data_IF_362488492051
#
_entry.id   IF_362488492051
#
_cell.length_a   1.000
_cell.length_b   1.000
_cell.length_c   1.000
_cell.angle_alpha   90.00
_cell.angle_beta   90.00
_cell.angle_gamma   90.00
#
_symmetry.space_group_name_H-M   'P 1'
#
loop_
_entity.id
_entity.type
_entity.pdbx_description
1 polymer ?
#
# COMPACT_ATOMS: atom_id res chain seq x y z
N UNK A 1 15.42 -5.64 22.41
CA UNK A 1 14.40 -5.94 20.82
C UNK A 1 13.11 -4.87 21.61
N UNK A 2 13.21 -3.89 20.61
CA UNK A 2 12.23 -2.87 20.64
C UNK A 2 11.33 -3.28 19.62
N UNK A 3 10.04 -3.73 20.36
CA UNK A 3 8.94 -3.71 19.59
C UNK A 3 8.24 -2.35 18.98
N UNK A 4 8.80 -1.82 17.78
CA UNK A 4 8.08 -0.32 17.13
C UNK A 4 7.33 -1.60 16.12
N UNK A 5 5.98 -1.57 16.46
CA UNK A 5 5.07 -1.63 15.61
C UNK A 5 3.93 -1.06 15.60
N UNK A 6 3.68 0.60 15.29
CA UNK A 6 2.68 1.53 15.88
C UNK A 6 1.50 1.08 14.71
N UNK A 7 0.42 0.77 15.11
CA UNK A 7 -0.53 0.45 14.72
C UNK A 7 -1.65 1.84 14.70
N UNK A 8 -1.40 2.57 13.55
CA UNK A 8 -1.88 3.64 13.30
C UNK A 8 -3.88 3.27 13.16
N UNK A 9 -4.57 3.12 13.83
CA UNK A 9 -5.98 2.98 13.38
C UNK A 9 -6.21 4.58 13.21
N UNK A 10 -6.56 5.16 11.98
CA UNK A 10 -7.11 6.11 11.75
C UNK A 10 -8.32 6.68 12.58
N UNK A 11 -8.42 6.91 13.55
CA UNK A 11 -9.28 7.47 14.60
C UNK A 11 -9.27 8.92 14.30
N UNK A 12 -9.11 9.45 12.79
CA UNK A 12 -8.54 10.87 12.33
C UNK A 12 -9.99 10.87 11.99
N UNK A 13 -10.78 11.98 12.39
CA UNK A 13 -11.87 12.82 11.56
C UNK A 13 -12.27 12.99 10.23
N UNK A 14 -13.12 12.66 9.43
CA UNK A 14 -13.36 12.95 7.94
C UNK A 14 -12.25 13.58 7.39
N UNK A 15 -12.44 15.01 8.23
CA UNK A 15 -11.50 16.29 7.31
C UNK A 15 -10.44 16.02 7.75
N UNK A 16 -9.42 15.36 8.57
CA UNK A 16 -8.12 14.96 9.13
C UNK A 16 -7.29 13.81 8.22
N UNK A 17 -8.76 12.95 7.55
CA UNK A 17 -7.94 11.77 7.39
C UNK A 17 -7.45 12.34 5.43
N UNK A 18 -8.05 13.55 4.12
CA UNK A 18 -8.02 14.19 3.90
C UNK A 18 -6.97 14.77 3.43
N UNK A 19 -5.47 15.52 4.52
CA UNK A 19 -4.81 16.20 4.41
C UNK A 19 -3.83 15.62 5.42
N UNK A 20 -3.82 14.48 6.40
CA UNK A 20 -2.73 13.61 7.26
C UNK A 20 -2.30 12.71 6.59
N UNK A 21 -1.13 12.56 6.70
CA UNK A 21 -0.37 11.60 6.27
C UNK A 21 -0.07 10.66 7.73
N UNK A 22 -0.54 9.58 7.60
CA UNK A 22 -0.29 7.93 8.40
C UNK A 22 1.41 8.24 8.52
N UNK A 23 2.01 7.98 9.55
CA UNK A 23 3.41 7.99 9.69
C UNK A 23 4.25 7.56 11.03
N UNK A 24 4.78 6.69 10.97
CA UNK A 24 5.85 5.95 12.09
C UNK A 24 6.94 7.08 12.06
N UNK A 25 6.16 7.84 13.70
CA UNK A 25 6.56 8.91 14.20
C UNK A 25 6.99 8.01 15.81
N UNK A 26 8.25 8.69 15.97
CA UNK A 26 8.08 8.67 17.73
C UNK A 26 7.76 9.28 18.54
N UNK A 27 7.68 9.55 19.59
CA UNK A 27 7.01 10.55 20.30
C UNK A 27 7.63 11.65 20.47
N UNK A 28 9.00 12.01 19.67
CA UNK A 28 9.43 13.39 19.16
C UNK A 28 9.65 14.12 17.86
N UNK A 29 8.61 13.24 17.32
CA UNK A 29 7.70 13.51 15.90
C UNK A 29 9.22 13.54 15.07
N UNK A 30 9.97 11.95 14.98
CA UNK A 30 11.48 11.64 14.22
C UNK A 30 11.10 10.24 13.88
N UNK A 31 11.05 10.48 12.28
CA UNK A 31 11.07 9.07 11.52
C UNK A 31 11.76 7.99 12.38
N UNK A 32 10.82 6.96 12.40
CA UNK A 32 11.33 5.37 12.82
C UNK A 32 12.01 4.85 11.41
N UNK A 33 13.66 4.24 11.51
CA UNK A 33 14.19 4.16 10.94
C UNK A 33 14.16 2.59 10.44
N UNK A 34 13.06 1.59 11.48
CA UNK A 34 12.81 0.26 11.51
C UNK A 34 12.03 -0.29 10.52
N UNK A 35 11.95 -1.81 10.47
CA UNK A 35 10.30 -1.92 9.65
C UNK A 35 9.01 -1.44 10.50
N UNK A 36 8.29 -0.93 9.78
CA UNK A 36 7.13 -0.38 10.45
C UNK A 36 5.58 -1.47 9.87
N UNK A 37 4.52 -1.56 10.86
CA UNK A 37 3.55 -2.24 10.40
C UNK A 37 2.56 -1.37 10.43
N UNK A 38 1.67 -0.82 9.29
CA UNK A 38 0.34 0.02 9.40
C UNK A 38 -0.53 -0.37 8.44
N UNK A 39 -1.57 -0.32 9.29
CA UNK A 39 -2.82 -0.46 8.76
C UNK A 39 -3.83 0.56 9.35
N UNK A 40 -4.13 0.98 7.55
CA UNK A 40 -5.48 2.07 7.96
C UNK A 40 -6.72 2.01 8.26
N UNK A 41 -7.72 2.64 7.78
CA UNK A 41 -8.97 2.54 8.13
C UNK A 41 -10.05 1.93 7.26
N UNK A 42 -11.29 2.65 7.66
CA UNK A 42 -12.57 2.04 6.42
C UNK A 42 -12.89 3.14 5.53
N UNK A 43 -11.78 3.97 5.46
CA UNK A 43 -12.10 5.68 4.56
C UNK A 43 -10.98 5.72 3.83
N UNK A 44 -11.02 7.20 3.15
CA UNK A 44 -9.65 7.18 2.27
C UNK A 44 -8.61 7.62 3.21
N UNK A 45 -7.20 7.08 3.32
CA UNK A 45 -6.07 7.48 3.67
C UNK A 45 -4.65 7.61 3.25
N UNK A 46 -4.11 8.51 3.60
CA UNK A 46 -2.51 9.05 3.28
C UNK A 46 -1.98 8.53 4.36
N UNK A 47 -0.98 7.33 3.56
CA UNK A 47 -0.62 6.30 4.58
C UNK A 47 1.24 7.00 4.12
N UNK A 48 2.01 6.88 5.00
CA UNK A 48 3.67 7.08 4.53
C UNK A 48 4.70 5.73 5.21
N UNK A 49 5.03 5.10 4.48
CA UNK A 49 5.82 4.08 5.39
C UNK A 49 7.24 4.83 5.94
N UNK A 50 8.07 4.10 6.40
CA UNK A 50 9.07 4.40 7.13
C UNK A 50 10.79 3.84 5.91
N UNK A 51 11.62 3.97 6.69
CA UNK A 51 13.14 3.25 6.40
C UNK A 51 13.19 1.81 5.97
N UNK A 52 12.10 1.18 6.62
CA UNK A 52 12.75 -0.37 6.86
C UNK A 52 11.88 -1.12 6.40
N UNK A 53 11.81 -2.58 6.20
CA UNK A 53 10.87 -3.39 5.75
C UNK A 53 9.36 -3.67 6.34
N UNK A 54 9.19 -2.43 5.69
CA UNK A 54 7.17 -1.93 6.16
C UNK A 54 6.21 -3.26 5.54
N UNK A 55 5.37 -3.07 6.55
CA UNK A 55 3.73 -3.74 6.26
C UNK A 55 2.95 -3.00 5.92
N UNK A 56 2.20 -2.72 4.84
CA UNK A 56 1.40 -1.99 4.83
C UNK A 56 -0.29 -2.19 4.19
N UNK A 57 -1.65 -2.20 4.14
CA UNK A 57 -2.52 -2.29 4.37
C UNK A 57 -3.61 -1.01 4.30
N UNK A 58 -3.96 -0.47 3.90
CA UNK A 58 -5.22 0.28 3.51
C UNK A 58 -6.28 0.20 4.10
N UNK A 59 -6.81 -0.97 4.23
CA UNK A 59 -8.07 -0.96 4.29
C UNK A 59 -9.24 -1.04 3.30
N UNK A 60 -10.50 -0.59 3.80
CA UNK A 60 -10.94 0.24 2.73
C UNK A 60 -11.32 1.49 2.55
N UNK A 61 -11.51 1.87 1.09
CA UNK A 61 -11.93 3.62 0.57
C UNK A 61 -10.93 3.64 -0.75
N UNK A 62 -10.45 4.62 -0.56
CA UNK A 62 -9.49 5.02 -1.55
C UNK A 62 -7.89 5.16 -0.92
N UNK A 63 -7.35 4.47 -0.84
CA UNK A 63 -5.93 5.18 -0.01
C UNK A 63 -4.50 5.51 -0.54
N UNK A 64 -4.04 6.73 -0.73
CA UNK A 64 -2.61 6.81 -1.12
C UNK A 64 -1.64 6.65 -0.05
N UNK A 65 -0.95 5.27 -0.51
CA UNK A 65 0.47 5.62 0.09
C UNK A 65 1.61 5.76 -0.59
N UNK A 66 2.26 6.16 0.53
CA UNK A 66 3.82 6.33 -0.23
C UNK A 66 4.62 5.81 0.93
N UNK A 67 5.98 4.67 -0.24
CA UNK A 67 6.69 3.84 0.42
C UNK A 67 7.79 3.81 -0.21
N UNK A 68 9.13 4.30 -0.09
CA UNK A 68 9.93 4.35 -1.43
C UNK A 68 11.39 3.94 -1.15
N UNK A 69 11.30 3.22 0.55
CA UNK A 69 12.85 2.41 0.55
C UNK A 69 12.37 1.34 1.17
N UNK A 70 12.80 0.32 0.96
CA UNK A 70 12.98 -1.03 2.18
C UNK A 70 12.48 -2.42 0.84
N UNK A 71 11.55 -3.25 1.31
CA UNK A 71 11.51 -4.51 0.85
C UNK A 71 10.21 -4.78 1.65
N UNK A 72 9.30 -3.70 0.69
CA UNK A 72 7.56 -3.34 1.82
C UNK A 72 7.09 -4.51 1.34
N UNK A 73 5.82 -4.80 1.91
CA UNK A 73 4.65 -5.61 1.70
C UNK A 73 3.89 -5.08 1.52
N UNK A 74 2.40 -4.65 0.41
CA UNK A 74 1.49 -4.03 0.53
C UNK A 74 0.22 -4.95 0.52
N UNK A 75 -0.39 -5.29 1.51
CA UNK A 75 -1.68 -5.85 1.76
C UNK A 75 -3.16 -5.80 0.97
N UNK A 76 -3.54 -6.18 0.10
CA UNK A 76 -5.16 -5.71 -0.49
C UNK A 76 -6.20 -6.73 -0.21
N UNK A 77 -7.22 -6.58 0.49
CA UNK A 77 -8.22 -7.82 1.55
C UNK A 77 -9.69 -7.16 0.61
N UNK A 78 -9.76 -7.66 -0.02
CA UNK A 78 -11.92 -8.03 -0.08
C UNK A 78 -12.15 -6.96 -0.84
N UNK A 79 -12.76 -5.92 -0.31
CA UNK A 79 -13.20 -4.85 -0.82
C UNK A 79 -12.14 -3.62 -0.85
N UNK A 80 -10.94 -3.23 -1.05
CA UNK A 80 -9.76 -2.39 -0.78
C UNK A 80 -10.03 -1.39 -1.19
N UNK A 81 -11.15 -0.98 -2.43
CA UNK A 81 -11.38 -0.07 -3.00
C UNK A 81 -10.13 0.42 -4.91
N UNK A 82 -9.82 1.99 -4.94
CA UNK A 82 -9.25 1.95 -5.63
C UNK A 82 -8.07 2.94 -4.85
N UNK A 83 -6.52 2.28 -4.60
CA UNK A 83 -5.82 2.59 -4.15
C UNK A 83 -4.70 3.42 -5.46
N UNK A 84 -3.67 4.51 -4.67
CA UNK A 84 -2.12 4.79 -5.35
C UNK A 84 -0.98 4.48 -4.32
N UNK A 85 -0.26 3.58 -4.77
CA UNK A 85 1.16 2.87 -4.26
C UNK A 85 2.06 3.86 -5.25
N UNK A 86 2.85 4.64 -4.04
CA UNK A 86 4.00 5.46 -4.95
C UNK A 86 5.28 5.40 -4.20
N UNK A 87 6.30 4.94 -5.29
CA UNK A 87 7.49 4.87 -4.63
C UNK A 87 7.61 3.09 -4.35
N UNK A 88 6.71 2.14 -5.23
CA UNK A 88 7.12 0.97 -5.41
C UNK A 88 8.30 0.74 -6.13
N UNK A 89 8.85 -0.46 -5.81
CA UNK A 89 10.21 -1.22 -6.27
C UNK A 89 10.45 -2.38 -6.11
N UNK A 90 10.83 -3.31 -7.42
CA UNK A 90 10.90 -5.01 -7.79
C UNK A 90 11.52 -5.56 -6.46
N UNK A 91 11.68 -4.75 -5.63
CA UNK A 91 12.09 -5.62 -4.42
C UNK A 91 10.80 -6.09 -3.20
N UNK A 92 9.41 -4.56 -3.50
CA UNK A 92 8.31 -4.86 -2.81
C UNK A 92 7.54 -6.02 -3.41
N UNK A 93 6.40 -6.58 -2.14
CA UNK A 93 5.46 -7.35 -2.50
C UNK A 93 4.06 -6.98 -2.59
N UNK A 94 3.59 -7.14 -3.40
CA UNK A 94 1.98 -6.85 -3.56
C UNK A 94 0.77 -8.31 -3.32
N UNK A 95 0.75 -8.30 -2.33
CA UNK A 95 0.01 -9.27 -1.79
C UNK A 95 -2.06 -8.83 -1.78
N UNK A 96 -2.11 -9.62 -2.64
CA UNK A 96 -4.29 -9.96 -2.84
C UNK A 96 -4.30 -11.05 -2.20
N UNK A 97 -5.38 -10.61 -1.04
CA UNK A 97 -6.05 -11.58 -0.79
C UNK A 97 -7.97 -11.37 -0.40
N UNK A 98 -8.45 -12.73 -1.01
CA UNK A 98 -10.00 -12.87 -1.01
C UNK A 98 -10.45 -11.61 -2.22
N UNK A 99 -9.73 -11.16 -3.50
CA UNK A 99 -9.68 -10.49 -3.88
C UNK A 99 -10.75 -11.26 -5.39
N UNK A 100 -11.65 -9.99 -6.53
CA UNK A 100 -12.69 -10.54 -7.38
C UNK A 100 -11.75 -10.87 -8.20
N UNK A 101 -11.86 -11.93 -8.79
CA UNK A 101 -10.85 -12.59 -10.53
C UNK A 101 -10.30 -13.76 -10.10
N UNK A 102 -9.80 -13.82 -11.40
CA UNK A 102 -8.23 -14.64 -11.71
C UNK A 102 -6.94 -14.51 -10.63
N UNK A 103 -6.60 -15.44 -10.95
CA UNK A 103 -5.07 -15.83 -10.27
C UNK A 103 -3.97 -15.19 -10.84
N UNK A 104 -4.15 -15.34 -12.45
CA UNK A 104 -3.02 -14.61 -13.31
C UNK A 104 -3.33 -13.51 -12.88
N UNK A 105 -1.66 -12.93 -12.81
CA UNK A 105 -1.88 -11.78 -12.88
C UNK A 105 -1.97 -10.68 -14.13
N UNK A 106 -1.15 -11.01 -15.31
CA UNK A 106 -1.69 -10.91 -16.54
C UNK A 106 -3.42 -10.51 -16.82
N UNK A 107 -4.46 -10.91 -16.29
CA UNK A 107 -5.50 -11.04 -16.48
C UNK A 107 -5.92 -9.54 -15.49
N UNK A 108 -5.38 -9.17 -14.61
CA UNK A 108 -5.14 -7.96 -13.79
C UNK A 108 -4.92 -6.61 -13.98
N UNK A 109 -3.85 -7.03 -14.73
CA UNK A 109 -2.32 -5.41 -15.13
C UNK A 109 -2.55 -5.05 -16.80
N UNK A 110 -2.66 -3.80 -16.25
CA UNK A 110 -2.47 -2.84 -17.52
C UNK A 110 -1.64 -1.66 -17.76
N UNK A 111 -0.57 -1.22 -18.40
CA UNK A 111 0.16 -0.36 -18.21
C UNK A 111 -0.93 1.01 -19.00
N UNK A 112 -1.28 1.95 -18.09
CA UNK A 112 -2.24 3.12 -18.22
C UNK A 112 -1.08 4.52 -18.12
N UNK A 113 -0.41 5.31 -19.42
CA UNK A 113 0.12 6.03 -19.61
C UNK A 113 1.73 5.55 -18.80
N UNK A 114 2.30 6.01 -17.58
CA UNK A 114 3.22 5.86 -16.89
C UNK A 114 3.00 4.58 -15.89
N UNK A 115 1.99 4.35 -15.46
CA UNK A 115 1.52 4.08 -14.66
C UNK A 115 1.05 2.54 -14.56
N UNK A 116 1.04 1.54 -14.08
CA UNK A 116 0.74 -0.36 -13.76
C UNK A 116 -0.67 -0.34 -13.03
N UNK A 117 -2.07 -0.38 -13.51
CA UNK A 117 -3.36 -0.74 -13.14
C UNK A 117 -3.31 -1.93 -12.57
N UNK A 118 -3.50 -2.47 -11.32
CA UNK A 118 -3.73 -3.52 -11.11
C UNK A 118 -5.63 -3.76 -10.99
N UNK A 119 -6.68 -4.76 -11.46
CA UNK A 119 -7.97 -4.35 -11.29
C UNK A 119 -8.29 -5.79 -11.33
N UNK A 120 -9.32 -5.36 -10.18
CA UNK A 120 -10.24 -6.75 -9.21
C UNK A 120 -11.34 -6.26 -9.13
N UNK A 121 -12.04 -6.77 -10.16
CA UNK A 121 -13.79 -6.28 -10.14
C UNK A 121 -14.37 -5.09 -10.18
N UNK A 122 -14.20 -4.00 -8.78
CA UNK A 122 -14.55 -2.59 -8.70
C UNK A 122 -13.01 -2.23 -8.44
N UNK A 123 -12.71 -3.16 -7.71
CA UNK A 123 -11.28 -2.58 -6.91
C UNK A 123 -10.16 -1.94 -7.98
N UNK A 124 -9.09 -1.50 -7.60
CA UNK A 124 -8.41 -1.54 -8.10
C UNK A 124 -6.75 -0.77 -7.46
N UNK A 125 -5.40 -1.44 -8.02
CA UNK A 125 -4.12 -0.57 -7.38
C UNK A 125 -3.70 0.35 -8.54
N UNK A 126 -3.31 1.25 -8.70
CA UNK A 126 -2.18 1.86 -9.71
C UNK A 126 -1.21 1.93 -8.53
N UNK A 127 0.00 1.57 -9.54
CA UNK A 127 1.30 1.41 -9.37
C UNK A 127 2.40 3.04 -10.57
N UNK A 128 2.07 4.05 -9.19
CA UNK A 128 2.00 5.34 -10.20
C UNK A 128 3.86 5.60 -10.23
N UNK A 129 4.05 5.64 -11.62
CA UNK A 129 5.81 5.53 -12.32
C UNK A 129 5.96 4.33 -12.80
N UNK A 130 5.57 2.96 -12.49
CA UNK A 130 5.99 1.93 -12.53
C UNK A 130 5.34 1.40 -14.11
N UNK A 131 6.39 1.76 -14.87
CA UNK A 131 6.13 1.02 -16.41
C UNK A 131 6.26 -0.64 -16.55
N UNK A 132 5.68 -1.00 -17.37
CA UNK A 132 5.64 -2.27 -18.60
C UNK A 132 6.93 -3.36 -18.32
N UNK A 133 8.24 -2.69 -17.58
CA UNK A 133 9.00 -4.01 -16.80
C UNK A 133 9.27 -3.42 -15.22
N UNK A 134 8.38 -2.69 -14.90
CA UNK A 134 8.81 -2.39 -13.24
C UNK A 134 7.73 -3.25 -12.29
N UNK A 135 7.14 -4.24 -12.89
CA UNK A 135 5.91 -5.46 -12.12
C UNK A 135 6.72 -6.73 -12.42
N UNK A 136 7.25 -6.88 -11.52
CA UNK A 136 7.58 -8.82 -11.68
C UNK A 136 6.44 -9.44 -11.23
N UNK A 137 6.34 -10.46 -11.72
CA UNK A 137 5.06 -11.37 -10.93
C UNK A 137 5.34 -11.95 -9.99
N UNK A 138 6.65 -12.46 -9.38
CA UNK A 138 7.47 -12.98 -8.40
C UNK A 138 7.05 -12.20 -7.32
N UNK A 139 7.37 -11.07 -7.55
CA UNK A 139 6.41 -9.92 -6.67
C UNK A 139 4.96 -9.88 -6.66
N UNK A 140 4.30 -10.53 -7.17
CA UNK A 140 2.52 -10.19 -6.94
C UNK A 140 2.31 -11.84 -6.50
N UNK A 141 1.42 -11.71 -5.45
CA UNK A 141 0.50 -12.67 -5.01
C UNK A 141 -0.81 -12.49 -4.97
N UNK A 142 -1.79 -13.47 -5.42
CA UNK A 142 -3.06 -13.16 -5.82
C UNK A 142 -3.88 -14.86 -5.09
N UNK A 143 -4.14 -14.67 -4.17
CA UNK A 143 -5.12 -15.77 -3.58
C UNK A 143 -6.38 -15.41 -3.24
#
# INVERSE_FOLDING_TARGET
MTRDSTVIVANLSDPARATTWVQDLNRNAEPHKGNTFIIGSDGNDLIQGGKGADFIEGGKGNDTIRDNSGHNTFLFSGQFGNDRVIGYQTTDKLVFQDVQGSTDLRDHAKVVGADTVLTFGADSVTLVGVGHGGLWADGVSIG
#
